data_IF_306362117262
#
_entry.id   IF_306362117262
#
_cell.length_a   1.000
_cell.length_b   1.000
_cell.length_c   1.000
_cell.angle_alpha   90.00
_cell.angle_beta   90.00
_cell.angle_gamma   90.00
#
_symmetry.space_group_name_H-M   'P 1'
#
loop_
_entity.id
_entity.type
_entity.pdbx_description
1 polymer ?
#
# COMPACT_ATOMS: atom_id res chain seq x y z
N UNK A 1 -48.07 3.09 -2.31
CA UNK A 1 -47.27 1.44 -2.51
C UNK A 1 -46.09 1.50 -2.43
N UNK A 2 -45.31 2.34 -2.89
CA UNK A 2 -43.77 2.70 -3.22
C UNK A 2 -43.01 2.57 -1.91
N UNK A 3 -43.80 3.22 -0.45
CA UNK A 3 -42.72 2.76 1.05
C UNK A 3 -43.16 1.02 1.46
N UNK A 4 -44.03 0.60 0.62
CA UNK A 4 -44.14 -0.63 1.29
C UNK A 4 -42.70 -1.53 -0.01
N UNK A 5 -43.10 -1.54 -1.11
CA UNK A 5 -41.60 -1.71 -1.90
C UNK A 5 -40.22 -1.79 -1.45
N UNK A 6 -40.16 -0.29 -0.73
CA UNK A 6 -38.87 0.16 0.01
C UNK A 6 -38.58 -0.72 1.32
N UNK A 7 -39.72 -1.41 2.06
CA UNK A 7 -39.27 -1.77 3.34
C UNK A 7 -39.10 -2.73 2.94
N UNK A 8 -39.37 -3.56 2.38
CA UNK A 8 -39.63 -5.02 1.43
C UNK A 8 -37.82 -5.50 0.90
N UNK A 9 -37.42 -4.29 0.28
CA UNK A 9 -36.30 -4.29 -0.45
C UNK A 9 -34.83 -4.18 0.62
N UNK A 10 -35.43 -2.98 1.94
CA UNK A 10 -34.69 -2.46 3.42
C UNK A 10 -34.40 -3.83 3.94
N UNK A 11 -35.70 -4.92 4.02
CA UNK A 11 -35.10 -6.48 4.80
C UNK A 11 -34.71 -7.47 3.45
N UNK A 12 -33.93 -6.87 2.50
CA UNK A 12 -33.45 -7.76 1.23
C UNK A 12 -32.12 -7.80 2.02
N UNK A 13 -31.09 -7.11 2.46
CA UNK A 13 -29.87 -6.95 3.17
C UNK A 13 -28.79 -5.98 1.76
N UNK A 14 -27.76 -6.14 1.84
CA UNK A 14 -27.03 -5.48 0.84
C UNK A 14 -26.90 -6.52 -0.11
N UNK A 15 -26.18 -5.83 -1.42
CA UNK A 15 -26.84 -6.54 -2.67
C UNK A 15 -26.05 -7.86 -2.61
N UNK A 16 -24.91 -8.19 -1.86
CA UNK A 16 -24.28 -9.32 -1.58
C UNK A 16 -24.99 -10.64 -1.17
N UNK A 17 -26.41 -10.16 -0.06
CA UNK A 17 -26.91 -11.35 0.34
C UNK A 17 -27.74 -11.94 -0.69
N UNK A 18 -28.15 -11.00 -1.97
CA UNK A 18 -29.13 -12.12 -2.47
C UNK A 18 -28.94 -12.51 -3.85
N UNK A 19 -27.52 -12.76 -3.73
CA UNK A 19 -26.78 -12.88 -5.29
C UNK A 19 -26.14 -12.00 -6.19
N UNK A 20 -26.37 -10.81 -5.77
CA UNK A 20 -26.20 -9.96 -6.97
C UNK A 20 -24.88 -9.81 -6.61
N UNK A 21 -23.55 -9.30 -7.41
CA UNK A 21 -22.39 -9.31 -7.05
C UNK A 21 -21.99 -8.13 -7.03
N UNK A 22 -21.83 -7.45 -5.40
CA UNK A 22 -21.59 -6.45 -5.22
C UNK A 22 -20.31 -5.71 -5.89
N UNK A 23 -20.39 -4.28 -6.26
CA UNK A 23 -18.71 -4.02 -6.99
C UNK A 23 -18.11 -3.48 -5.80
N UNK A 24 -18.70 -3.49 -4.55
CA UNK A 24 -17.94 -3.15 -3.27
C UNK A 24 -16.80 -4.22 -2.95
N UNK A 25 -17.00 -5.43 -2.90
CA UNK A 25 -16.31 -6.53 -2.65
C UNK A 25 -14.51 -6.67 -2.96
N UNK A 26 -14.88 -6.40 -4.68
CA UNK A 26 -13.36 -6.04 -5.01
C UNK A 26 -12.54 -4.83 -4.98
N UNK A 27 -13.31 -3.95 -4.36
CA UNK A 27 -12.40 -2.51 -4.00
C UNK A 27 -11.85 -2.94 -2.69
N UNK A 28 -12.57 -3.63 -1.68
CA UNK A 28 -12.22 -4.53 -0.54
C UNK A 28 -11.02 -4.82 -0.21
N UNK A 29 -11.44 -6.01 -1.30
CA UNK A 29 -10.22 -7.02 -1.75
C UNK A 29 -8.77 -6.44 -2.35
N UNK A 30 -9.02 -5.30 -3.30
CA UNK A 30 -7.46 -4.77 -3.93
C UNK A 30 -7.52 -3.71 -2.43
N UNK A 31 -8.23 -3.13 -1.82
CA UNK A 31 -7.41 -2.15 -0.55
C UNK A 31 -6.63 -2.49 0.50
N UNK A 32 -7.43 -4.08 0.82
CA UNK A 32 -6.08 -4.77 1.74
C UNK A 32 -5.45 -5.29 1.44
N UNK A 33 -5.30 -6.09 -0.44
CA UNK A 33 -4.16 -6.82 -0.92
C UNK A 33 -2.78 -5.21 -0.59
N UNK A 34 -3.59 -4.37 -1.55
CA UNK A 34 -2.50 -2.90 -1.93
C UNK A 34 -1.87 -2.78 0.16
N UNK A 35 -3.19 -2.20 0.93
CA UNK A 35 -2.64 -1.96 2.14
C UNK A 35 -0.96 -3.33 3.14
N UNK A 36 -1.28 -4.48 2.25
CA UNK A 36 -0.62 -5.59 3.18
C UNK A 36 0.73 -5.22 2.00
N UNK A 37 0.52 -4.76 0.73
CA UNK A 37 2.32 -4.94 0.20
C UNK A 37 2.92 -3.33 0.34
N UNK A 38 2.09 -2.19 1.41
CA UNK A 38 2.55 -1.41 1.13
C UNK A 38 3.22 -1.02 3.00
N UNK A 39 2.18 -1.59 3.87
CA UNK A 39 2.78 -2.30 5.19
C UNK A 39 4.14 -2.93 5.02
N UNK A 40 4.49 -3.83 4.31
CA UNK A 40 6.02 -4.86 3.79
C UNK A 40 6.93 -4.10 3.57
N UNK A 41 6.69 -3.45 2.44
CA UNK A 41 7.46 -2.36 1.75
C UNK A 41 8.27 -1.85 2.67
N UNK A 42 7.28 -1.11 3.04
CA UNK A 42 7.54 -0.26 4.64
C UNK A 42 8.93 -0.45 5.05
N UNK A 43 7.98 -1.55 5.97
CA UNK A 43 9.47 -2.42 6.79
C UNK A 43 10.63 -2.83 6.50
N UNK A 44 10.82 -3.36 4.91
CA UNK A 44 12.13 -3.46 4.29
C UNK A 44 12.84 -2.11 4.01
N UNK A 45 11.92 -1.07 3.21
CA UNK A 45 12.47 -0.01 3.17
C UNK A 45 13.51 0.28 3.87
N UNK A 46 13.06 0.57 5.97
CA UNK A 46 13.36 0.75 7.24
C UNK A 46 14.30 0.45 7.32
N UNK A 47 14.32 -1.48 7.62
CA UNK A 47 15.51 -1.76 7.33
C UNK A 47 17.17 -1.99 6.82
N UNK A 48 16.59 -1.86 5.12
CA UNK A 48 17.37 -1.56 4.30
C UNK A 48 18.55 -0.12 4.95
N UNK A 49 17.83 0.69 5.00
CA UNK A 49 18.25 1.85 5.34
C UNK A 49 19.06 2.07 6.25
N UNK A 50 18.97 1.25 7.85
CA UNK A 50 19.26 0.69 8.70
C UNK A 50 20.85 -0.55 8.70
N UNK A 51 20.82 -1.12 7.85
CA UNK A 51 21.79 -2.13 7.06
C UNK A 51 23.01 -0.97 6.35
N UNK A 52 22.56 -0.01 5.55
CA UNK A 52 23.48 0.40 4.81
C UNK A 52 23.84 1.57 5.64
N UNK A 53 23.19 2.50 6.71
CA UNK A 53 23.74 3.12 7.60
C UNK A 53 24.73 2.28 8.63
N UNK A 54 24.24 1.52 9.04
CA UNK A 54 25.62 0.66 9.87
C UNK A 54 26.96 0.42 9.06
N UNK A 55 26.70 -0.18 7.81
CA UNK A 55 27.64 -0.53 6.59
C UNK A 55 28.62 0.97 6.58
N UNK A 56 27.62 1.92 6.47
CA UNK A 56 28.41 3.23 6.28
C UNK A 56 29.21 3.52 7.01
N UNK A 57 29.15 3.34 8.86
CA UNK A 57 29.46 3.89 9.60
C UNK A 57 30.94 2.89 10.12
N UNK A 58 30.53 1.88 9.90
CA UNK A 58 32.15 0.97 9.62
C UNK A 58 32.78 0.76 8.68
N UNK A 59 32.70 1.04 7.61
CA UNK A 59 33.39 1.86 6.66
C UNK A 59 34.95 2.04 6.37
N UNK A 60 35.11 2.79 7.94
CA UNK A 60 36.42 3.20 8.38
C UNK A 60 37.86 3.94 7.76
N UNK A 61 36.70 4.76 6.34
CA UNK A 61 37.34 5.49 5.00
C UNK A 61 38.09 4.70 4.27
N UNK A 62 37.28 2.78 4.23
CA UNK A 62 37.59 2.46 2.45
C UNK A 62 36.72 3.08 1.57
N UNK A 63 37.05 3.58 0.60
CA UNK A 63 36.26 4.34 -0.20
C UNK A 63 35.11 3.18 -0.89
N UNK A 64 35.69 1.98 -1.44
CA UNK A 64 34.52 1.17 -1.78
C UNK A 64 33.77 0.53 -1.30
N UNK A 65 33.69 0.30 -0.04
CA UNK A 65 32.50 0.42 1.20
C UNK A 65 31.96 1.70 1.66
N UNK A 66 32.35 2.90 1.53
CA UNK A 66 31.80 4.14 2.02
C UNK A 66 30.64 4.11 0.61
N UNK A 67 31.48 4.13 -0.91
CA UNK A 67 30.72 4.16 -1.49
C UNK A 67 29.69 3.00 -2.37
N UNK A 68 29.90 1.92 -1.71
CA UNK A 68 28.60 0.58 -1.74
C UNK A 68 27.54 1.03 -0.33
N UNK A 69 27.66 1.78 0.28
CA UNK A 69 26.72 1.85 1.51
C UNK A 69 25.99 3.07 1.11
N UNK A 70 26.71 3.92 0.86
CA UNK A 70 26.32 5.34 0.34
C UNK A 70 24.97 5.22 -0.58
N UNK A 71 25.22 4.21 -2.01
CA UNK A 71 24.69 3.89 -2.90
C UNK A 71 23.31 3.01 -2.36
N UNK A 72 23.50 2.03 -1.28
CA UNK A 72 22.47 1.17 -0.78
C UNK A 72 21.09 2.50 0.33
N UNK A 73 21.92 3.12 0.92
CA UNK A 73 21.25 4.52 1.63
C UNK A 73 20.33 5.00 0.53
N UNK A 74 20.71 5.47 -0.83
CA UNK A 74 20.00 6.17 -1.96
C UNK A 74 19.08 4.94 -2.77
N UNK A 75 19.36 4.43 -2.83
CA UNK A 75 18.23 3.49 -3.02
C UNK A 75 17.07 3.00 -2.46
N UNK A 76 17.32 2.93 -1.10
CA UNK A 76 16.54 2.44 -0.10
C UNK A 76 15.40 3.68 0.38
N UNK A 77 16.18 5.08 0.06
CA UNK A 77 15.17 6.51 0.47
C UNK A 77 14.60 6.25 -1.30
N UNK A 78 14.63 5.45 -2.71
CA UNK A 78 13.95 6.12 -3.43
C UNK A 78 13.05 5.24 -3.48
N UNK A 79 13.24 3.80 -2.78
CA UNK A 79 12.27 2.81 -2.39
C UNK A 79 11.03 3.34 -1.95
N UNK A 80 11.45 3.54 -0.79
CA UNK A 80 10.60 4.46 0.32
C UNK A 80 9.83 5.33 -0.58
N UNK A 81 10.49 6.50 -1.21
CA UNK A 81 9.67 7.68 -2.04
C UNK A 81 8.48 6.57 -3.29
N UNK A 82 9.00 6.18 -3.93
CA UNK A 82 8.30 4.60 -4.67
C UNK A 82 6.91 4.28 -4.08
N UNK A 83 7.14 3.97 -2.70
CA UNK A 83 5.73 3.32 -1.88
C UNK A 83 5.19 4.36 -1.55
N UNK A 84 5.47 5.37 -1.16
CA UNK A 84 4.74 6.76 -0.99
C UNK A 84 3.67 7.22 -2.47
N UNK A 85 4.49 7.55 -3.35
CA UNK A 85 3.80 7.43 -4.78
C UNK A 85 3.30 7.29 -5.22
N UNK A 86 3.09 5.47 -5.14
CA UNK A 86 2.17 4.22 -5.54
C UNK A 86 1.02 4.18 -4.56
N UNK A 87 1.20 5.05 -2.89
CA UNK A 87 -0.07 5.15 -2.29
C UNK A 87 -0.89 6.36 -2.97
N UNK A 88 -0.09 7.07 -3.31
CA UNK A 88 -1.01 8.22 -3.79
C UNK A 88 -2.23 8.28 -4.90
N UNK A 89 -1.06 7.37 -6.22
CA UNK A 89 -1.36 6.98 -7.19
C UNK A 89 -2.80 5.59 -7.11
N UNK A 90 -2.67 4.88 -5.40
CA UNK A 90 -3.87 3.54 -5.56
C UNK A 90 -4.50 5.05 -4.78
N UNK A 91 -4.87 5.31 -3.89
CA UNK A 91 -6.03 6.08 -3.37
C UNK A 91 -6.84 7.27 -4.84
N UNK A 92 -5.89 8.11 -5.54
CA UNK A 92 -6.38 8.48 -6.82
C UNK A 92 -7.49 7.82 -7.52
N UNK A 93 -7.20 6.67 -8.00
CA UNK A 93 -7.75 6.02 -8.45
C UNK A 93 -8.97 5.18 -7.49
N UNK A 94 -8.56 4.73 -7.00
CA UNK A 94 -9.74 4.40 -5.72
C UNK A 94 -11.09 5.14 -5.74
N UNK A 95 -10.33 6.78 -5.32
CA UNK A 95 -11.25 8.03 -5.32
C UNK A 95 -12.16 8.17 -6.83
N UNK A 96 -11.72 7.33 -8.47
CA UNK A 96 -12.37 8.02 -9.21
C UNK A 96 -13.54 7.10 -9.38
N UNK A 97 -13.76 5.75 -8.83
CA UNK A 97 -14.78 5.15 -9.14
C UNK A 97 -15.70 5.24 -8.05
N UNK A 98 -16.01 6.47 -7.09
CA UNK A 98 -17.01 6.54 -6.23
C UNK A 98 -18.20 7.71 -7.13
#
# INVERSE_FOLDING_TARGET
>A
MEKFIVQIVSQLGSPSDVGIPDRKDDKVALQSIANLVFAISAVVAIISIIIYGIMYSVSAGDPGKVSKAKNGIIYSVVGLLVVWCAFVITNYVAGRFN
#
